data_IF_290560787239
#
_entry.id   IF_290560787239
#
_cell.length_a   1.000
_cell.length_b   1.000
_cell.length_c   1.000
_cell.angle_alpha   90.00
_cell.angle_beta   90.00
_cell.angle_gamma   90.00
#
_symmetry.space_group_name_H-M   'P 1'
#
loop_
_entity.id
_entity.type
_entity.pdbx_description
1 polymer ?
#
# COMPACT_ATOMS: atom_id res chain seq x y z
N UNK A 1 -3.37 -7.17 -14.03
CA UNK A 1 -3.01 -6.44 -12.61
C UNK A 1 -3.50 -6.96 -11.56
N UNK A 2 -2.18 -7.44 -10.87
CA UNK A 2 -2.86 -7.96 -9.24
C UNK A 2 -3.58 -6.88 -8.30
N UNK A 3 -4.55 -7.40 -7.54
CA UNK A 3 -4.48 -6.74 -6.37
C UNK A 3 -3.34 -5.35 -5.58
N UNK A 4 -2.61 -6.94 -5.48
CA UNK A 4 -1.41 -6.55 -4.51
C UNK A 4 -0.58 -5.22 -5.48
N UNK A 5 -0.96 -5.28 -6.30
CA UNK A 5 -0.12 -4.41 -6.97
C UNK A 5 -1.01 -3.04 -7.90
N UNK A 6 -2.40 -3.17 -7.72
CA UNK A 6 -3.05 -2.37 -7.54
C UNK A 6 -3.10 -1.08 -5.78
N UNK A 7 -2.73 -1.74 -4.97
CA UNK A 7 -3.55 -1.43 -4.02
C UNK A 7 -1.48 -0.83 -3.56
N UNK A 8 -0.52 -1.46 -4.47
CA UNK A 8 0.82 -1.23 -3.96
C UNK A 8 1.03 0.44 -4.97
N UNK A 9 0.69 0.56 -6.08
CA UNK A 9 0.10 1.33 -7.17
C UNK A 9 -0.50 3.03 -6.06
N UNK A 10 -1.81 2.82 -5.58
CA UNK A 10 -1.88 3.58 -4.72
C UNK A 10 -1.78 4.26 -3.20
N UNK A 11 -1.12 3.42 -2.79
CA UNK A 11 -0.22 3.90 -1.94
C UNK A 11 1.31 4.49 -2.33
N UNK A 12 1.88 3.96 -3.47
CA UNK A 12 3.04 4.76 -3.55
C UNK A 12 2.73 6.50 -4.40
N UNK A 13 1.40 6.56 -4.87
CA UNK A 13 1.11 7.88 -4.72
C UNK A 13 0.54 8.67 -3.45
N UNK A 14 1.11 7.83 -2.78
CA UNK A 14 1.09 8.74 -1.35
C UNK A 14 -0.54 8.65 -0.80
N UNK A 15 -1.59 7.72 -0.89
CA UNK A 15 -2.43 7.77 -0.81
C UNK A 15 -2.64 6.69 0.51
N UNK A 16 -3.51 7.21 1.16
CA UNK A 16 -3.74 6.02 2.56
C UNK A 16 -5.04 5.02 2.24
N UNK A 17 -4.87 3.81 2.41
CA UNK A 17 -6.02 3.10 2.25
C UNK A 17 -6.87 2.25 3.21
N UNK A 18 -7.94 2.22 3.52
CA UNK A 18 -8.84 1.38 4.71
C UNK A 18 -9.82 -0.01 3.74
N UNK A 19 -10.19 -0.96 5.17
CA UNK A 19 -10.62 -2.01 4.06
C UNK A 19 -11.76 -1.54 3.47
N UNK A 20 -12.44 -0.70 3.86
CA UNK A 20 -13.71 -0.50 2.78
C UNK A 20 -13.27 0.25 1.97
N UNK A 21 -12.33 0.90 1.59
CA UNK A 21 -11.56 1.72 0.08
C UNK A 21 -11.18 0.27 -0.86
N UNK A 22 -10.31 -0.54 -0.23
CA UNK A 22 -9.83 -1.39 -0.70
C UNK A 22 -11.24 -2.18 -1.51
N UNK A 23 -12.12 -2.39 -0.62
CA UNK A 23 -13.31 -3.68 -0.98
C UNK A 23 -13.84 -2.77 -2.45
N UNK A 24 -13.77 -1.09 -2.26
CA UNK A 24 -14.94 -0.39 -3.01
C UNK A 24 -13.93 -0.37 -4.23
N UNK A 25 -12.64 0.31 -4.12
CA UNK A 25 -12.13 0.31 -5.37
C UNK A 25 -11.19 -0.90 -6.57
N UNK A 26 -11.02 -1.92 -5.30
CA UNK A 26 -10.11 -2.72 -6.33
C UNK A 26 -10.98 -4.31 -5.84
N UNK A 27 -12.29 -4.30 -4.72
CA UNK A 27 -12.92 -5.70 -4.66
C UNK A 27 -12.05 -6.26 -3.55
N UNK A 28 -11.24 -5.81 -2.98
CA UNK A 28 -10.17 -6.62 -2.12
C UNK A 28 -10.70 -6.36 -0.68
N UNK A 29 -11.64 -7.96 -0.57
CA UNK A 29 -12.47 -8.40 1.00
C UNK A 29 -11.24 -8.65 1.82
N UNK A 30 -9.64 -8.57 1.09
CA UNK A 30 -8.78 -9.00 2.37
C UNK A 30 -7.63 -8.13 2.52
N UNK A 31 -8.10 -6.99 2.41
CA UNK A 31 -6.86 -5.96 2.62
C UNK A 31 -5.56 -6.53 3.32
N UNK A 32 -5.57 -6.60 4.70
CA UNK A 32 -5.08 -7.21 5.92
C UNK A 32 -3.98 -8.04 5.19
N UNK A 33 -4.28 -9.08 4.19
CA UNK A 33 -3.60 -10.00 3.48
C UNK A 33 -2.39 -9.75 2.82
N UNK A 34 -3.17 -8.54 2.21
CA UNK A 34 -2.17 -7.96 0.60
C UNK A 34 -1.57 -7.15 1.26
N UNK A 35 -1.76 -6.52 2.38
CA UNK A 35 -0.77 -5.42 3.32
C UNK A 35 0.32 -6.83 3.68
N UNK A 36 -0.20 -8.00 4.08
CA UNK A 36 0.94 -8.71 4.67
C UNK A 36 2.19 -9.07 3.41
N UNK A 37 1.75 -9.52 2.76
CA UNK A 37 2.39 -10.07 1.58
C UNK A 37 3.21 -8.93 0.86
N UNK A 38 2.61 -7.52 0.75
CA UNK A 38 3.61 -6.39 0.57
C UNK A 38 4.73 -6.09 1.03
N UNK A 39 4.40 -6.12 2.75
CA UNK A 39 5.27 -6.08 3.68
C UNK A 39 6.66 -7.46 3.91
N UNK A 40 6.02 -8.43 3.98
CA UNK A 40 7.00 -9.57 4.16
C UNK A 40 7.88 -10.33 2.97
N UNK A 41 7.03 -10.33 1.89
CA UNK A 41 7.24 -10.99 0.72
C UNK A 41 7.99 -9.68 -0.58
N UNK A 42 7.76 -8.68 -0.64
CA UNK A 42 7.75 -7.57 -1.30
C UNK A 42 8.94 -6.84 -0.40
N UNK A 43 9.19 -6.80 1.15
CA UNK A 43 9.91 -6.05 1.67
C UNK A 43 8.94 -4.30 1.41
N UNK A 44 8.23 -4.09 1.66
CA UNK A 44 7.30 -2.87 1.57
C UNK A 44 7.34 -1.90 2.58
N UNK A 45 7.83 -1.03 3.11
CA UNK A 45 7.93 -0.40 4.42
C UNK A 45 6.56 -0.03 4.84
N UNK A 46 5.24 -0.29 4.81
CA UNK A 46 3.95 -0.06 4.78
C UNK A 46 3.48 0.27 6.93
N UNK A 47 3.10 1.60 6.97
CA UNK A 47 2.87 1.47 8.01
C UNK A 47 1.32 1.61 8.18
N UNK A 48 1.03 1.25 9.56
CA UNK A 48 -0.49 0.82 9.57
C UNK A 48 -0.64 1.97 10.95
N UNK A 49 -2.13 2.70 11.08
CA UNK A 49 -2.59 3.10 12.38
C UNK A 49 -4.10 1.96 12.42
N UNK A 50 -4.63 1.74 13.63
CA UNK A 50 -6.33 1.91 13.98
C UNK A 50 -6.43 3.49 13.99
N UNK A 51 -7.97 3.75 13.48
CA UNK A 51 -8.67 4.63 13.46
C UNK A 51 -9.94 4.05 13.43
N UNK A 52 -10.98 5.08 13.96
CA UNK A 52 -12.54 4.99 14.58
C UNK A 52 -12.58 5.53 13.45
N UNK A 53 -14.02 4.70 12.78
CA UNK A 53 -15.01 5.48 12.48
C UNK A 53 -16.12 6.57 12.57
N UNK A 54 -17.06 6.82 12.22
CA UNK A 54 -17.94 7.66 12.64
C UNK A 54 -19.30 7.01 12.98
N UNK A 55 -19.09 5.62 12.85
CA UNK A 55 -20.22 4.62 13.66
C UNK A 55 -19.42 3.81 14.76
N UNK A 56 -18.34 4.30 15.27
CA UNK A 56 -17.75 4.32 16.52
C UNK A 56 -16.95 2.46 16.33
N UNK A 57 -16.95 1.91 14.87
CA UNK A 57 -16.19 0.79 15.12
C UNK A 57 -15.07 1.35 14.67
N UNK A 58 -13.72 0.11 14.78
CA UNK A 58 -12.48 0.63 14.32
C UNK A 58 -11.87 0.02 12.94
N UNK A 59 -10.92 0.22 12.07
CA UNK A 59 -10.45 -0.67 11.23
C UNK A 59 -8.85 0.18 11.58
N UNK A 60 -8.09 -0.35 10.38
CA UNK A 60 -6.88 -0.42 10.31
C UNK A 60 -6.79 0.77 8.75
N UNK A 61 -5.38 1.79 9.17
CA UNK A 61 -5.43 2.65 7.66
C UNK A 61 -3.96 2.02 7.90
N UNK A 62 -3.71 2.18 6.45
CA UNK A 62 -2.28 1.81 5.82
C UNK A 62 -1.83 3.01 4.82
N UNK A 63 -0.57 3.47 4.73
CA UNK A 63 -0.10 4.16 4.00
C UNK A 63 1.57 3.54 3.59
N UNK A 64 2.19 3.73 2.88
CA UNK A 64 3.75 3.95 2.24
C UNK A 64 4.40 5.14 3.34
N UNK A 65 5.92 4.33 3.35
CA UNK A 65 6.77 5.53 4.23
C UNK A 65 6.86 7.25 3.20
N UNK A 66 7.14 8.36 3.99
CA UNK A 66 6.80 9.24 2.86
C UNK A 66 8.77 9.27 2.05
N UNK A 67 9.39 9.20 3.09
CA UNK A 67 11.00 9.05 2.22
C UNK A 67 11.16 7.73 1.68
N UNK A 68 10.07 6.54 1.62
CA UNK A 68 10.40 5.52 0.54
C UNK A 68 9.80 5.58 -0.34
N UNK A 69 9.28 6.78 -0.25
CA UNK A 69 8.09 7.09 -1.77
C UNK A 69 9.35 8.01 -2.53
N UNK A 70 9.23 8.97 -1.93
CA UNK A 70 10.43 9.85 -2.44
C UNK A 70 11.70 9.44 -3.05
N UNK A 71 12.55 8.33 -2.31
CA UNK A 71 13.19 7.79 -2.78
C UNK A 71 12.95 7.25 -4.27
N UNK A 72 11.93 6.46 -3.85
CA UNK A 72 11.03 5.65 -4.89
C UNK A 72 11.33 6.18 -6.15
N UNK A 73 10.59 7.54 -6.43
CA UNK A 73 10.07 8.52 -7.36
C UNK A 73 11.81 8.99 -7.79
N UNK A 74 12.44 9.44 -7.00
CA UNK A 74 13.85 9.65 -7.16
C UNK A 74 14.83 8.69 -8.67
N UNK A 75 14.50 7.63 -8.11
CA UNK A 75 15.43 6.47 -8.90
C UNK A 75 14.75 6.12 -10.35
N UNK A 76 13.69 6.37 -9.87
CA UNK A 76 12.20 6.01 -11.31
C UNK A 76 12.87 7.42 -12.47
N UNK A 77 12.89 8.37 -12.10
CA UNK A 77 13.65 9.62 -12.81
C UNK A 77 15.19 9.57 -13.41
N UNK A 78 16.00 8.69 -12.69
CA UNK A 78 17.19 8.27 -12.96
C UNK A 78 17.56 7.65 -13.60
N UNK A 79 16.39 6.82 -14.41
CA UNK A 79 16.74 5.14 -14.97
C UNK A 79 17.67 4.21 -14.23
N UNK A 80 17.44 3.93 -12.64
CA UNK A 80 17.92 3.41 -12.33
C UNK A 80 16.98 1.95 -11.74
N UNK A 81 16.16 1.76 -12.67
CA UNK A 81 15.31 0.37 -11.89
C UNK A 81 15.85 -1.06 -12.06
N UNK A 82 16.66 -1.63 -11.48
CA UNK A 82 17.30 -2.93 -11.95
C UNK A 82 16.07 -3.90 -11.30
N UNK A 83 15.39 -4.28 -12.81
CA UNK A 83 14.35 -5.24 -12.30
C UNK A 83 15.11 -6.73 -11.65
N UNK A 84 14.31 -6.69 -10.19
CA UNK A 84 14.24 -7.82 -9.57
C UNK A 84 12.57 -8.23 -9.28
N UNK A 85 12.27 -8.85 -10.41
CA UNK A 85 11.30 -9.62 -10.79
C UNK A 85 11.69 -11.27 -10.74
N UNK A 86 11.58 -11.90 -9.77
CA UNK A 86 11.85 -13.37 -9.19
C UNK A 86 10.95 -14.07 -9.21
#
# INVERSE_FOLDING_TARGET
MTQNQQILDYLMAGNTITPLEALERFGCFSLAARVYELKNTHGKPIQSKLIELPNGKRCAQYWLDRDYIAITSLKDQMGVNGVKSV
#
